data_IF_914675619858
#
_entry.id   IF_914675619858
#
_cell.length_a   1.000
_cell.length_b   1.000
_cell.length_c   1.000
_cell.angle_alpha   90.00
_cell.angle_beta   90.00
_cell.angle_gamma   90.00
#
_symmetry.space_group_name_H-M   'P 1'
#
loop_
_entity.id
_entity.type
_entity.pdbx_description
1 polymer ?
#
# COMPACT_ATOMS: atom_id res chain seq x y z
N UNK A 1 21.80 -3.74 6.86
CA UNK A 1 22.66 -3.60 6.93
C UNK A 1 23.24 -3.32 5.96
N UNK A 2 23.14 -3.49 4.83
CA UNK A 2 23.69 -3.14 3.34
C UNK A 2 23.07 -1.31 3.16
N UNK A 3 22.11 -1.56 3.25
CA UNK A 3 21.34 -0.07 3.16
C UNK A 3 22.04 0.87 3.84
N UNK A 4 21.83 0.65 5.31
CA UNK A 4 22.77 1.35 6.44
C UNK A 4 23.87 1.76 6.02
N UNK A 5 24.85 0.97 5.23
CA UNK A 5 26.38 1.16 5.40
C UNK A 5 26.20 2.01 3.97
N UNK A 6 25.31 1.91 2.82
CA UNK A 6 25.39 2.62 1.75
C UNK A 6 25.22 4.51 2.00
N UNK A 7 23.96 4.42 3.20
CA UNK A 7 23.45 5.60 3.61
C UNK A 7 24.75 6.30 4.39
N UNK A 8 25.26 5.82 4.46
CA UNK A 8 26.49 6.08 5.59
C UNK A 8 27.79 6.61 4.87
N UNK A 9 27.72 6.19 3.42
CA UNK A 9 28.90 6.66 2.63
C UNK A 9 30.16 5.74 2.92
N UNK A 10 31.03 6.17 2.10
CA UNK A 10 32.17 5.41 1.89
C UNK A 10 33.21 5.64 3.04
N UNK A 11 33.49 6.86 3.38
CA UNK A 11 34.27 7.09 4.47
C UNK A 11 34.33 6.77 5.52
N UNK A 12 33.01 6.14 6.28
CA UNK A 12 32.19 5.78 7.81
C UNK A 12 31.90 4.28 7.92
N UNK A 13 32.61 3.51 6.63
CA UNK A 13 32.28 1.96 7.13
C UNK A 13 33.39 1.08 7.42
N UNK A 14 33.21 0.55 7.90
CA UNK A 14 34.14 -0.69 7.75
C UNK A 14 34.18 -1.83 6.15
N UNK A 15 34.92 -2.20 6.14
CA UNK A 15 35.87 -3.39 4.99
C UNK A 15 34.50 -4.32 4.30
N UNK A 16 33.81 -4.76 5.65
CA UNK A 16 33.24 -5.99 5.60
C UNK A 16 31.89 -5.24 5.29
N UNK A 17 30.95 -4.58 5.86
CA UNK A 17 29.75 -3.93 5.65
C UNK A 17 29.34 -3.18 4.00
N UNK A 18 30.86 -2.99 3.48
CA UNK A 18 31.15 -2.10 1.96
C UNK A 18 30.60 -3.46 1.06
N UNK A 19 31.07 -4.58 1.69
CA UNK A 19 31.25 -5.86 0.30
C UNK A 19 30.09 -6.24 0.34
N UNK A 20 29.64 -6.14 1.82
CA UNK A 20 27.72 -6.61 2.15
C UNK A 20 26.84 -5.35 1.05
N UNK A 21 27.10 -4.22 1.08
CA UNK A 21 26.69 -3.12 0.37
C UNK A 21 26.86 -3.86 -1.23
N UNK A 22 27.75 -3.92 -1.56
CA UNK A 22 28.19 -4.13 -3.14
C UNK A 22 27.55 -5.29 -3.82
N UNK A 23 27.25 -6.23 -2.95
CA UNK A 23 26.73 -7.52 -3.03
C UNK A 23 24.99 -7.57 -3.17
N UNK A 24 24.91 -6.70 -2.10
CA UNK A 24 23.32 -6.14 -2.30
C UNK A 24 23.06 -5.20 -3.02
N UNK A 25 23.64 -5.08 -4.55
CA UNK A 25 23.75 -4.19 -5.61
C UNK A 25 23.78 -2.46 -5.41
N UNK A 26 23.59 -1.94 -3.99
CA UNK A 26 24.71 -0.25 -3.81
C UNK A 26 25.65 0.04 -4.09
N UNK A 27 25.71 0.87 -5.65
CA UNK A 27 27.08 1.00 -5.93
C UNK A 27 27.62 2.50 -5.11
N UNK A 28 28.51 2.87 -4.81
CA UNK A 28 28.90 3.85 -4.20
C UNK A 28 29.50 4.85 -4.68
N UNK A 29 29.61 4.43 -6.27
CA UNK A 29 30.13 5.50 -7.34
C UNK A 29 29.03 6.13 -8.09
N UNK A 30 27.72 5.67 -7.62
CA UNK A 30 26.75 6.34 -8.27
C UNK A 30 25.53 6.85 -6.52
N UNK A 31 24.89 8.17 -7.03
CA UNK A 31 24.22 8.37 -6.07
C UNK A 31 22.70 7.79 -5.94
N UNK A 32 22.48 6.46 -6.40
CA UNK A 32 21.18 6.22 -7.05
C UNK A 32 21.54 4.26 -6.65
N UNK A 33 20.26 4.35 -6.31
CA UNK A 33 20.05 2.67 -6.12
C UNK A 33 18.49 2.06 -6.65
N UNK A 34 18.71 1.29 -7.33
CA UNK A 34 17.43 0.44 -7.16
C UNK A 34 16.36 -0.41 -6.40
N UNK A 35 15.58 -0.43 -5.97
CA UNK A 35 15.05 -1.25 -5.05
C UNK A 35 13.96 -2.10 -5.58
N UNK A 36 14.21 -3.40 -5.69
CA UNK A 36 13.22 -4.47 -6.03
C UNK A 36 12.50 -5.12 -5.17
N UNK A 37 11.73 -4.82 -5.06
CA UNK A 37 10.80 -5.59 -3.61
C UNK A 37 10.55 -6.79 -4.51
N UNK A 38 10.80 -7.77 -4.12
CA UNK A 38 11.10 -9.49 -4.51
C UNK A 38 9.67 -10.12 -3.92
N UNK A 39 8.47 -10.29 -4.36
CA UNK A 39 7.14 -10.88 -4.14
C UNK A 39 7.09 -12.24 -3.69
N UNK A 40 8.75 -12.78 -3.29
CA UNK A 40 8.43 -14.06 -2.94
C UNK A 40 9.16 -14.90 -1.78
N UNK A 41 8.99 -13.64 -0.99
CA UNK A 41 9.51 -14.03 0.29
C UNK A 41 9.00 -12.95 1.39
N UNK A 42 8.04 -13.20 2.20
CA UNK A 42 7.36 -12.78 3.15
C UNK A 42 7.78 -11.25 3.62
N UNK A 43 7.21 -9.92 3.35
CA UNK A 43 7.63 -8.58 3.91
C UNK A 43 8.60 -8.27 4.92
N UNK A 44 8.61 -9.61 6.39
CA UNK A 44 9.33 -9.69 7.11
C UNK A 44 10.50 -10.11 7.21
N UNK A 45 11.50 -9.44 6.58
CA UNK A 45 13.00 -9.68 6.37
C UNK A 45 13.55 -9.66 7.69
N UNK A 46 13.10 -8.82 8.72
CA UNK A 46 12.89 -8.88 10.28
C UNK A 46 12.60 -9.79 10.88
N UNK A 47 12.89 -10.56 11.11
CA UNK A 47 11.98 -11.92 11.98
C UNK A 47 11.77 -10.99 13.22
N UNK A 48 10.42 -10.48 14.06
CA UNK A 48 9.65 -10.00 14.69
C UNK A 48 9.49 -11.52 15.30
N UNK A 49 10.37 -12.28 16.09
CA UNK A 49 10.38 -13.59 16.94
C UNK A 49 9.67 -12.91 18.31
N UNK A 50 8.42 -12.88 18.54
CA UNK A 50 7.53 -13.16 19.64
C UNK A 50 8.62 -13.99 20.14
N UNK A 51 8.60 -13.71 21.61
CA UNK A 51 9.18 -15.07 22.48
C UNK A 51 8.26 -16.42 22.75
N UNK A 52 8.64 -17.34 22.20
CA UNK A 52 7.95 -18.29 22.25
C UNK A 52 7.56 -19.27 23.13
N UNK A 53 8.34 -18.97 24.19
CA UNK A 53 8.08 -19.16 25.51
C UNK A 53 7.89 -18.55 26.26
N UNK A 54 7.70 -18.51 27.43
CA UNK A 54 7.36 -17.91 29.02
C UNK A 54 9.26 -17.97 29.81
N UNK A 55 10.15 -19.13 29.23
CA UNK A 55 11.08 -19.26 30.00
C UNK A 55 11.89 -17.59 28.86
N UNK A 56 11.69 -17.59 27.85
CA UNK A 56 12.83 -16.57 27.31
C UNK A 56 12.47 -15.39 27.61
N UNK A 57 10.92 -14.99 28.22
CA UNK A 57 10.43 -13.56 28.58
C UNK A 57 10.95 -13.51 29.88
N UNK A 58 11.51 -13.87 31.03
CA UNK A 58 11.69 -14.24 32.09
C UNK A 58 13.45 -14.23 31.92
N UNK A 59 14.17 -14.99 31.18
CA UNK A 59 15.80 -14.53 30.42
C UNK A 59 16.04 -13.51 30.04
N UNK A 60 15.07 -12.94 29.44
CA UNK A 60 15.11 -11.63 28.47
C UNK A 60 14.71 -10.26 29.94
N UNK A 61 13.71 -10.62 30.75
CA UNK A 61 13.38 -9.96 31.94
C UNK A 61 14.74 -9.92 32.87
N UNK A 62 15.46 -11.13 33.33
CA UNK A 62 17.16 -10.80 34.39
C UNK A 62 18.11 -10.24 33.42
N UNK A 63 18.00 -10.63 31.72
CA UNK A 63 18.89 -9.77 31.46
C UNK A 63 19.14 -8.40 31.52
N UNK A 64 17.46 -7.71 31.52
CA UNK A 64 17.29 -6.50 32.05
C UNK A 64 17.39 -5.93 33.43
N UNK A 65 17.35 -6.48 33.93
CA UNK A 65 17.30 -6.53 35.45
C UNK A 65 19.13 -6.28 35.67
N UNK A 66 19.73 -7.14 35.31
CA UNK A 66 21.20 -7.30 35.91
C UNK A 66 21.83 -5.82 34.87
N UNK A 67 21.59 -5.58 33.93
CA UNK A 67 21.67 -4.36 33.20
C UNK A 67 21.62 -3.17 33.95
N UNK A 68 20.75 -2.86 34.93
CA UNK A 68 20.15 -2.12 35.53
C UNK A 68 21.07 -1.82 37.30
N UNK A 69 21.62 -3.18 37.76
CA UNK A 69 22.50 -2.85 38.55
C UNK A 69 23.46 -2.43 38.44
N UNK A 70 24.35 -2.05 36.98
CA UNK A 70 25.59 -1.99 36.93
C UNK A 70 25.69 -0.29 36.50
N UNK A 71 24.89 0.39 37.50
CA UNK A 71 25.28 2.12 37.45
C UNK A 71 26.58 2.27 38.68
N UNK A 72 27.57 2.68 37.92
CA UNK A 72 28.70 3.31 38.37
C UNK A 72 28.51 4.55 39.12
N UNK A 73 28.07 4.53 40.17
CA UNK A 73 28.07 5.54 40.75
C UNK A 73 29.32 6.81 40.75
N UNK A 74 29.03 7.64 39.03
CA UNK A 74 29.89 8.61 39.10
C UNK A 74 29.95 9.95 39.84
N UNK A 75 29.61 9.75 41.20
CA UNK A 75 30.14 11.00 42.08
C UNK A 75 31.03 11.91 41.83
N UNK A 76 30.89 12.81 40.31
CA UNK A 76 32.16 13.94 40.29
C UNK A 76 31.73 15.30 39.85
N UNK A 77 32.10 16.14 40.90
CA UNK A 77 31.85 17.71 41.16
C UNK A 77 31.55 18.23 39.53
N UNK A 78 30.67 19.21 39.52
CA UNK A 78 30.49 19.78 38.88
C UNK A 78 29.27 20.07 37.53
N UNK A 79 28.89 18.98 37.06
CA UNK A 79 28.06 18.83 35.62
C UNK A 79 26.87 17.99 36.76
N UNK A 80 25.81 18.30 36.75
CA UNK A 80 24.33 18.26 37.09
C UNK A 80 23.87 17.26 36.52
N UNK A 81 23.20 16.05 36.14
CA UNK A 81 22.55 15.19 34.80
C UNK A 81 21.02 15.44 34.81
N UNK A 82 20.93 16.59 36.14
CA UNK A 82 19.53 16.95 36.31
C UNK A 82 18.78 18.02 35.51
N UNK A 83 20.38 18.76 35.24
CA UNK A 83 19.85 20.94 34.85
C UNK A 83 20.33 20.30 32.99
N UNK A 84 19.59 20.52 32.31
CA UNK A 84 19.91 20.81 30.43
C UNK A 84 20.87 21.85 30.43
N UNK A 85 20.84 22.80 30.77
CA UNK A 85 22.29 23.85 30.56
C UNK A 85 23.63 23.37 30.89
N UNK A 86 23.79 22.71 31.76
CA UNK A 86 24.71 22.35 32.99
C UNK A 86 25.40 20.76 32.28
N UNK A 87 25.02 19.84 31.26
CA UNK A 87 25.07 18.69 30.87
C UNK A 87 24.37 17.91 30.85
N UNK A 88 22.80 17.98 31.07
CA UNK A 88 22.04 17.00 31.07
C UNK A 88 21.52 16.54 29.29
N UNK A 89 21.78 17.52 29.22
CA UNK A 89 21.48 16.83 27.36
C UNK A 89 22.54 16.01 26.81
N UNK A 90 23.92 15.79 27.23
CA UNK A 90 24.72 15.00 26.97
C UNK A 90 24.40 13.51 27.50
N UNK A 91 23.70 13.62 28.26
CA UNK A 91 23.45 11.70 29.10
C UNK A 91 22.32 11.52 27.91
N UNK A 92 23.17 10.08 27.53
CA UNK A 92 22.09 9.54 26.25
C UNK A 92 20.63 8.85 27.56
N UNK A 93 19.48 9.14 27.20
CA UNK A 93 18.88 9.26 28.20
C UNK A 93 18.62 7.32 27.26
N UNK A 94 18.59 6.63 28.66
CA UNK A 94 19.31 5.11 28.26
C UNK A 94 17.09 4.67 27.86
N UNK A 95 16.35 5.06 28.14
CA UNK A 95 15.51 4.95 27.75
C UNK A 95 14.91 5.28 25.76
N UNK A 96 15.95 4.78 25.20
CA UNK A 96 15.37 4.57 23.80
C UNK A 96 14.11 3.39 23.88
N UNK A 97 12.95 4.17 24.04
CA UNK A 97 11.83 3.41 23.71
C UNK A 97 11.76 3.23 22.20
N UNK A 98 10.80 1.88 22.03
CA UNK A 98 10.62 1.85 20.64
C UNK A 98 10.29 3.11 19.77
N UNK A 99 10.49 3.38 19.11
CA UNK A 99 9.98 4.82 18.06
C UNK A 99 8.47 4.39 17.72
N UNK A 100 7.88 4.97 18.45
CA UNK A 100 6.33 4.84 18.28
C UNK A 100 5.95 5.61 16.95
N UNK A 101 5.63 5.38 15.78
CA UNK A 101 4.93 5.61 14.59
C UNK A 101 3.43 5.76 14.44
N UNK A 102 2.89 6.92 14.27
CA UNK A 102 1.55 6.53 13.79
C UNK A 102 1.49 5.60 12.90
N UNK A 103 0.14 4.80 12.97
CA UNK A 103 -0.04 3.92 12.61
C UNK A 103 -1.28 4.45 11.42
N UNK A 104 -1.67 4.54 10.58
CA UNK A 104 -2.89 5.05 9.29
C UNK A 104 -2.73 3.86 8.70
N UNK A 105 -4.00 3.25 8.55
CA UNK A 105 -4.29 2.28 7.19
C UNK A 105 -4.14 3.13 6.07
N UNK A 106 -3.50 2.44 4.98
CA UNK A 106 -3.68 3.19 3.83
C UNK A 106 -3.05 1.84 3.09
N UNK A 107 -4.20 1.76 1.40
CA UNK A 107 -3.78 0.80 0.42
C UNK A 107 -5.16 0.01 1.05
N UNK A 108 -5.09 -1.14 -0.23
CA UNK A 108 -6.57 -1.54 -0.45
C UNK A 108 -6.27 -2.07 -2.00
N UNK A 109 -5.76 -1.17 -3.04
CA UNK A 109 -5.86 -1.37 -4.13
C UNK A 109 -4.86 -2.40 -4.77
N UNK A 110 -3.49 -2.58 -3.67
CA UNK A 110 -2.25 -3.33 -4.39
C UNK A 110 -2.50 -4.84 -4.00
N UNK A 111 -3.73 -4.66 -3.21
CA UNK A 111 -4.10 -6.16 -2.70
C UNK A 111 -4.92 -6.99 -3.34
N UNK A 112 -5.76 -6.47 -4.08
CA UNK A 112 -6.55 -7.02 -5.12
C UNK A 112 -6.70 -6.92 -6.66
N UNK A 113 -5.57 -5.63 -6.81
CA UNK A 113 -5.57 -5.79 -8.16
C UNK A 113 -4.31 -6.53 -9.13
N UNK A 114 -4.21 -6.80 -10.12
CA UNK A 114 -3.45 -7.31 -10.92
C UNK A 114 -1.58 -6.63 -11.26
N UNK A 115 -0.59 -7.01 -10.77
CA UNK A 115 0.73 -6.11 -10.96
C UNK A 115 1.18 -6.90 -11.88
N UNK A 116 1.33 -5.84 -12.76
CA UNK A 116 2.88 -6.24 -13.80
C UNK A 116 3.99 -5.44 -13.86
N UNK A 117 4.47 -5.99 -14.18
CA UNK A 117 5.97 -5.87 -13.90
C UNK A 117 6.97 -5.25 -15.32
N UNK A 118 7.55 -4.02 -15.02
CA UNK A 118 8.06 -4.19 -16.78
C UNK A 118 9.31 -3.52 -16.63
N UNK A 119 10.00 -3.38 -17.58
CA UNK A 119 11.30 -2.74 -17.41
C UNK A 119 11.85 -1.70 -17.80
N UNK A 120 10.61 -1.42 -19.34
CA UNK A 120 10.60 0.19 -19.68
C UNK A 120 9.49 1.13 -19.31
N UNK A 121 8.98 1.89 -19.38
CA UNK A 121 8.24 2.80 -19.03
C UNK A 121 7.54 3.50 -20.75
N UNK A 122 7.84 2.40 -21.53
CA UNK A 122 7.46 3.05 -22.60
C UNK A 122 5.91 2.26 -23.02
N UNK A 123 4.73 2.94 -23.45
CA UNK A 123 3.31 2.87 -23.63
C UNK A 123 2.97 1.58 -23.73
N UNK A 124 2.25 0.65 -22.93
CA UNK A 124 2.02 -0.76 -23.14
C UNK A 124 0.12 -0.87 -23.37
N UNK A 125 -0.20 -1.21 -25.28
CA UNK A 125 -1.44 -1.20 -25.74
C UNK A 125 -1.56 -3.19 -24.62
N UNK A 126 -2.72 -2.67 -24.41
CA UNK A 126 -3.45 -3.96 -23.69
C UNK A 126 -4.86 -3.93 -24.87
N UNK A 127 -5.29 -5.15 -25.76
CA UNK A 127 -5.92 -5.85 -26.58
C UNK A 127 -6.77 -5.95 -26.11
N UNK A 128 -8.11 -5.46 -26.05
CA UNK A 128 -9.49 -5.73 -25.62
C UNK A 128 -10.41 -6.07 -26.57
N UNK A 129 -11.24 -7.33 -26.03
CA UNK A 129 -12.60 -7.50 -27.44
C UNK A 129 -13.45 -7.63 -26.47
N UNK A 130 -14.78 -7.72 -27.16
CA UNK A 130 -15.91 -7.39 -26.79
C UNK A 130 -17.26 -8.09 -27.92
N UNK A 131 -17.21 -9.52 -27.43
CA UNK A 131 -17.84 -10.14 -29.10
C UNK A 131 -19.19 -11.04 -28.07
N UNK A 132 -19.64 -10.66 -26.90
CA UNK A 132 -20.67 -11.05 -25.64
C UNK A 132 -22.74 -10.77 -26.42
N UNK A 133 -22.21 -10.09 -27.76
CA UNK A 133 -23.24 -9.82 -28.15
C UNK A 133 -23.54 -10.27 -29.58
N UNK A 134 -22.42 -11.10 -30.03
CA UNK A 134 -22.85 -11.91 -31.01
C UNK A 134 -22.58 -13.38 -30.71
N UNK A 135 -23.85 -13.78 -31.11
CA UNK A 135 -24.27 -15.74 -30.97
C UNK A 135 -24.17 -16.12 -32.63
N UNK A 136 -24.12 -17.13 -32.30
CA UNK A 136 -24.55 -18.41 -33.44
C UNK A 136 -25.62 -18.33 -33.99
N UNK A 137 -25.76 -18.42 -35.08
CA UNK A 137 -27.40 -18.48 -35.69
C UNK A 137 -27.89 -19.98 -35.96
N UNK A 138 -28.74 -20.35 -35.90
CA UNK A 138 -29.69 -21.40 -36.70
C UNK A 138 -30.06 -21.25 -38.27
N UNK A 139 -29.24 -21.82 -39.28
CA UNK A 139 -29.09 -21.57 -40.48
C UNK A 139 -30.33 -23.05 -41.20
N UNK A 140 -31.20 -22.66 -42.27
CA UNK A 140 -31.68 -23.44 -42.86
C UNK A 140 -30.89 -24.49 -43.85
N UNK A 141 -31.15 -25.31 -44.43
CA UNK A 141 -31.10 -25.91 -45.36
C UNK A 141 -31.12 -25.22 -46.68
N UNK A 142 -29.58 -24.97 -47.24
CA UNK A 142 -29.50 -24.51 -48.89
C UNK A 142 -29.59 -22.73 -48.23
N UNK A 143 -29.13 -22.22 -46.74
CA UNK A 143 -29.05 -21.06 -46.51
C UNK A 143 -27.18 -19.89 -46.48
N UNK A 144 -27.01 -19.13 -47.06
CA UNK A 144 -25.89 -18.59 -46.65
C UNK A 144 -25.87 -18.06 -45.46
N UNK A 145 -24.18 -18.62 -44.76
CA UNK A 145 -24.52 -17.98 -43.44
C UNK A 145 -24.47 -16.22 -43.36
N UNK A 146 -24.63 -15.71 -42.32
CA UNK A 146 -23.79 -14.21 -41.96
C UNK A 146 -22.56 -14.27 -41.69
N UNK A 147 -22.00 -12.82 -41.92
CA UNK A 147 -20.69 -12.74 -41.76
C UNK A 147 -20.82 -12.21 -40.28
N UNK A 148 -19.97 -12.08 -39.48
CA UNK A 148 -19.84 -10.87 -38.43
C UNK A 148 -18.82 -10.86 -37.61
N UNK A 149 -17.98 -9.82 -37.94
CA UNK A 149 -16.54 -9.67 -37.82
C UNK A 149 -16.18 -8.80 -36.11
N UNK A 150 -15.59 -9.53 -35.63
CA UNK A 150 -14.84 -9.59 -33.77
C UNK A 150 -14.23 -7.66 -33.72
N UNK A 151 -14.89 -7.06 -32.92
CA UNK A 151 -14.21 -5.81 -32.84
C UNK A 151 -13.45 -5.68 -32.06
N UNK A 152 -11.94 -5.32 -32.27
CA UNK A 152 -11.19 -5.11 -31.01
C UNK A 152 -10.65 -3.66 -30.61
N UNK A 153 -10.53 -3.45 -29.53
CA UNK A 153 -10.31 -2.40 -29.23
C UNK A 153 -8.58 -2.37 -27.89
N UNK A 154 -8.52 -1.42 -27.31
CA UNK A 154 -7.10 -1.35 -26.55
C UNK A 154 -7.33 -0.50 -25.23
N UNK A 155 -6.60 -1.16 -24.65
CA UNK A 155 -6.42 0.10 -23.36
C UNK A 155 -4.95 0.31 -22.99
N UNK A 156 -4.54 2.04 -22.76
CA UNK A 156 -2.66 1.71 -22.64
C UNK A 156 -2.48 2.54 -21.56
N UNK A 157 -1.79 1.17 -21.09
CA UNK A 157 -1.04 1.78 -19.85
C UNK A 157 0.54 2.44 -19.95
N UNK A 158 0.36 3.66 -19.59
CA UNK A 158 1.65 4.90 -19.62
C UNK A 158 2.84 4.26 -18.61
N UNK A 159 3.09 5.03 -17.73
CA UNK A 159 4.25 5.40 -16.66
C UNK A 159 4.54 6.93 -15.81
N UNK A 160 3.65 6.56 -15.16
CA UNK A 160 3.90 8.33 -13.91
C UNK A 160 4.61 7.93 -13.38
N UNK A 161 5.79 9.76 -13.07
CA UNK A 161 6.91 9.67 -11.81
C UNK A 161 6.30 10.05 -10.65
N UNK A 162 6.26 9.20 -10.10
CA UNK A 162 5.96 9.64 -8.37
C UNK A 162 7.15 9.93 -7.46
N UNK A 163 7.20 10.82 -6.52
CA UNK A 163 8.14 11.14 -5.80
C UNK A 163 8.01 10.87 -4.29
N UNK A 164 8.47 10.52 -3.54
CA UNK A 164 8.26 10.19 -1.94
C UNK A 164 8.43 11.78 -1.10
N UNK A 165 8.35 12.84 -1.93
CA UNK A 165 9.29 13.82 -1.46
C UNK A 165 10.66 13.91 -0.66
N UNK A 166 11.44 14.73 -0.63
CA UNK A 166 13.03 15.22 0.12
C UNK A 166 13.03 14.95 1.88
N UNK A 167 13.60 14.30 1.86
CA UNK A 167 13.91 14.25 3.46
C UNK A 167 15.49 14.83 3.64
N UNK A 168 15.80 15.98 4.36
CA UNK A 168 17.14 16.21 4.80
C UNK A 168 17.59 15.80 6.21
N UNK A 169 18.61 15.27 6.50
CA UNK A 169 19.43 14.87 7.69
C UNK A 169 20.47 15.49 7.75
N UNK A 170 21.22 16.24 8.57
CA UNK A 170 22.52 16.60 9.05
C UNK A 170 23.48 15.12 9.23
N UNK A 171 24.54 14.90 8.75
CA UNK A 171 25.56 14.58 8.99
C UNK A 171 25.92 13.94 10.29
N UNK A 172 25.94 14.80 11.15
CA UNK A 172 26.24 14.28 12.94
C UNK A 172 24.44 13.67 13.27
N UNK A 173 23.60 13.74 12.42
CA UNK A 173 22.41 13.11 12.88
C UNK A 173 23.08 11.38 12.70
N UNK A 174 22.99 11.56 11.52
CA UNK A 174 23.58 10.22 10.89
C UNK A 174 24.54 9.39 11.48
N UNK A 175 25.76 10.24 12.21
CA UNK A 175 26.72 9.48 12.94
C UNK A 175 25.88 9.42 13.76
N UNK A 176 25.32 9.92 15.24
CA UNK A 176 25.40 10.10 16.29
C UNK A 176 24.26 9.38 16.71
N UNK A 177 23.10 8.92 15.79
CA UNK A 177 22.04 8.73 15.97
C UNK A 177 21.90 7.08 16.74
N UNK A 178 21.25 6.62 17.78
CA UNK A 178 21.54 5.35 18.20
C UNK A 178 20.06 4.42 17.51
N UNK A 179 19.59 5.47 16.72
CA UNK A 179 18.46 4.75 15.86
C UNK A 179 19.08 4.57 14.43
N UNK A 180 18.60 3.31 13.81
CA UNK A 180 18.79 2.63 12.62
C UNK A 180 18.19 3.62 11.74
N UNK A 181 18.53 5.29 11.02
CA UNK A 181 17.79 5.92 10.58
C UNK A 181 17.62 5.63 9.45
N UNK A 182 18.57 4.88 8.68
CA UNK A 182 18.26 4.86 7.30
C UNK A 182 17.45 3.56 6.84
N UNK A 183 17.68 2.85 7.69
CA UNK A 183 16.24 1.57 7.64
C UNK A 183 14.72 2.63 8.11
N UNK A 184 14.68 3.52 8.64
CA UNK A 184 13.27 4.27 9.21
C UNK A 184 12.77 4.91 8.02
N UNK A 185 14.27 6.08 7.35
CA UNK A 185 13.74 6.70 6.24
C UNK A 185 13.16 5.76 4.95
N UNK A 186 13.95 4.79 4.72
CA UNK A 186 13.37 3.59 3.96
C UNK A 186 11.62 3.36 3.89
N UNK A 187 11.87 3.16 4.76
CA UNK A 187 10.33 3.06 5.55
C UNK A 187 9.17 3.85 4.88
N UNK A 188 9.57 5.21 5.65
CA UNK A 188 9.02 6.28 5.33
C UNK A 188 8.93 6.72 4.22
N UNK A 189 9.60 7.04 3.01
CA UNK A 189 10.04 7.06 1.74
C UNK A 189 8.43 5.86 1.20
N UNK A 190 9.23 5.01 1.35
CA UNK A 190 8.07 3.81 0.82
C UNK A 190 6.70 3.72 1.17
N UNK A 191 6.40 4.49 2.47
CA UNK A 191 5.09 4.33 2.78
C UNK A 191 4.37 5.81 2.08
N UNK A 192 5.21 7.01 2.09
CA UNK A 192 4.55 7.95 1.48
C UNK A 192 4.25 7.63 0.00
N UNK A 193 5.13 6.70 -0.96
CA UNK A 193 4.79 6.84 -2.18
C UNK A 193 3.56 5.86 -2.29
N UNK A 194 3.37 4.35 -1.55
CA UNK A 194 2.21 3.64 -1.15
C UNK A 194 1.00 4.48 -0.89
N UNK A 195 1.04 5.87 -0.26
CA UNK A 195 0.21 6.23 0.09
C UNK A 195 -0.34 7.00 -1.00
N UNK A 196 0.20 7.86 -1.74
CA UNK A 196 -0.16 8.59 -3.15
C UNK A 196 -0.52 7.84 -4.20
N UNK A 197 0.09 6.63 -4.05
CA UNK A 197 -0.02 5.76 -5.33
C UNK A 197 -1.67 5.00 -5.16
N UNK A 198 -1.99 4.46 -4.02
CA UNK A 198 -3.23 4.23 -3.90
C UNK A 198 -4.36 5.15 -3.31
N UNK A 199 -4.18 6.48 -3.28
CA UNK A 199 -5.33 7.60 -3.73
C UNK A 199 -5.17 7.69 -5.21
N UNK A 200 -4.65 7.74 -5.76
CA UNK A 200 -4.46 7.61 -7.58
C UNK A 200 -5.14 6.07 -8.12
N UNK A 201 -4.80 5.30 -7.96
CA UNK A 201 -5.15 3.92 -8.05
C UNK A 201 -6.68 3.71 -7.52
N UNK A 202 -6.74 4.70 -6.53
CA UNK A 202 -8.59 4.30 -6.09
C UNK A 202 -9.28 5.50 -6.97
N UNK A 203 -9.11 6.68 -6.34
CA UNK A 203 -9.79 7.67 -7.27
C UNK A 203 -8.89 8.46 -8.50
N UNK A 204 -8.18 8.31 -8.89
CA UNK A 204 -7.32 8.90 -9.92
C UNK A 204 -8.01 9.26 -11.56
N UNK A 205 -7.89 10.61 -11.59
CA UNK A 205 -8.74 10.85 -13.30
C UNK A 205 -8.45 10.30 -14.39
N UNK A 206 -7.21 10.01 -14.62
CA UNK A 206 -7.17 8.98 -15.92
C UNK A 206 -6.48 10.00 -16.49
N UNK A 207 -6.10 11.45 -16.68
CA UNK A 207 -6.03 12.57 -17.83
C UNK A 207 -4.12 12.48 -16.96
N UNK A 208 -3.90 12.79 -15.85
CA UNK A 208 -2.66 13.10 -15.77
C UNK A 208 -1.75 12.21 -14.59
N UNK A 209 -2.65 11.50 -14.65
CA UNK A 209 -2.37 9.83 -13.76
C UNK A 209 -2.75 8.56 -14.09
N UNK A 210 -2.73 8.30 -13.49
CA UNK A 210 -3.74 6.20 -13.37
C UNK A 210 -5.09 6.96 -13.27
N UNK A 211 -6.05 5.95 -14.12
CA UNK A 211 -7.11 5.84 -13.71
C UNK A 211 -7.72 5.32 -12.54
N UNK A 212 -7.73 5.62 -11.58
CA UNK A 212 -8.79 5.14 -10.64
C UNK A 212 -9.83 4.11 -10.87
N UNK A 213 -10.05 3.37 -9.97
CA UNK A 213 -11.07 2.11 -9.73
C UNK A 213 -12.35 2.85 -9.38
N UNK A 214 -12.98 3.53 -8.79
CA UNK A 214 -13.86 4.55 -8.55
C UNK A 214 -14.04 5.15 -9.71
N UNK A 215 -13.45 5.99 -10.62
CA UNK A 215 -13.34 6.45 -11.76
C UNK A 215 -13.83 5.68 -13.10
N UNK A 216 -12.92 4.75 -13.08
CA UNK A 216 -13.53 3.16 -13.93
C UNK A 216 -14.84 2.67 -14.19
N UNK A 217 -14.56 2.57 -12.30
CA UNK A 217 -16.26 1.56 -12.58
C UNK A 217 -17.25 2.29 -13.32
N UNK A 218 -18.36 1.04 -13.53
CA UNK A 218 -19.20 1.61 -13.92
C UNK A 218 -20.54 2.06 -13.41
N UNK A 219 -21.64 2.16 -13.29
CA UNK A 219 -22.82 2.89 -12.44
C UNK A 219 -23.68 1.49 -12.45
N UNK A 220 -23.77 1.32 -11.17
CA UNK A 220 -25.04 0.04 -10.88
C UNK A 220 -26.33 0.45 -11.23
N UNK A 221 -26.46 2.06 -11.41
CA UNK A 221 -27.96 2.48 -11.42
C UNK A 221 -28.54 2.30 -9.79
N UNK A 222 -27.66 1.57 -9.04
CA UNK A 222 -28.27 1.91 -7.18
C UNK A 222 -27.77 3.43 -6.82
N UNK A 223 -28.85 3.88 -5.89
CA UNK A 223 -28.60 4.61 -5.26
C UNK A 223 -29.16 4.24 -4.14
N UNK A 224 -28.38 4.82 -2.66
CA UNK A 224 -28.98 4.47 -1.20
C UNK A 224 -30.26 5.42 -0.77
N UNK A 225 -30.79 5.09 -0.07
CA UNK A 225 -32.23 5.74 -0.04
C UNK A 225 -31.68 7.10 0.92
N UNK A 226 -30.24 6.44 1.91
CA UNK A 226 -30.19 7.24 2.51
C UNK A 226 -28.84 7.72 2.33
N UNK A 227 -28.11 8.94 3.09
CA UNK A 227 -26.52 8.98 2.88
C UNK A 227 -25.94 8.99 4.14
N UNK A 228 -26.13 8.03 5.02
CA UNK A 228 -25.59 7.43 6.34
C UNK A 228 -26.28 6.20 6.46
N UNK A 229 -27.02 5.46 5.64
CA UNK A 229 -27.17 4.04 6.15
C UNK A 229 -27.89 3.69 5.09
N UNK A 230 -27.36 2.08 4.79
CA UNK A 230 -27.50 1.63 3.27
C UNK A 230 -28.45 0.65 4.14
N UNK A 231 -29.54 0.10 3.14
CA UNK A 231 -30.32 -1.19 3.44
C UNK A 231 -29.64 -2.62 2.53
N UNK A 232 -30.07 -3.92 3.07
CA UNK A 232 -29.33 -5.00 2.14
C UNK A 232 -30.45 -5.02 1.03
N UNK A 233 -30.65 -4.75 0.59
CA UNK A 233 -31.44 -4.27 -0.47
C UNK A 233 -30.97 -3.78 -1.74
N UNK A 234 -30.01 -3.13 -1.03
CA UNK A 234 -29.56 -1.89 -2.09
C UNK A 234 -27.86 -2.53 -2.09
N UNK A 235 -27.38 -3.48 -1.12
CA UNK A 235 -26.11 -4.11 -1.59
C UNK A 235 -26.74 -5.40 -2.30
N UNK A 236 -27.76 -6.04 -2.08
CA UNK A 236 -27.95 -7.38 -3.01
C UNK A 236 -28.22 -6.75 -4.38
N UNK A 237 -28.77 -5.84 -4.85
CA UNK A 237 -28.88 -4.96 -5.90
C UNK A 237 -27.71 -4.37 -6.72
N UNK A 238 -26.72 -3.97 -6.08
CA UNK A 238 -25.70 -3.63 -6.33
C UNK A 238 -24.96 -5.05 -6.65
N UNK A 239 -24.79 -6.22 -6.06
CA UNK A 239 -24.14 -7.63 -6.24
C UNK A 239 -24.90 -8.18 -7.93
N UNK A 240 -25.98 -7.61 -7.50
CA UNK A 240 -26.65 -8.67 -8.61
C UNK A 240 -26.40 -7.78 -10.24
N UNK A 241 -26.04 -6.79 -10.18
CA UNK A 241 -25.57 -5.56 -11.37
C UNK A 241 -24.28 -6.41 -12.22
N UNK A 242 -23.74 -6.94 -11.24
CA UNK A 242 -22.75 -7.49 -11.99
C UNK A 242 -23.00 -8.35 -12.75
N UNK A 243 -22.49 -8.69 -13.27
CA UNK A 243 -22.55 -10.40 -14.43
C UNK A 243 -21.95 -11.38 -13.99
N UNK A 244 -23.07 -12.46 -13.94
CA UNK A 244 -22.63 -13.61 -13.07
C UNK A 244 -20.71 -14.40 -13.14
N UNK A 245 -20.66 -14.12 -14.65
CA UNK A 245 -19.37 -14.99 -14.73
C UNK A 245 -18.33 -13.70 -13.98
N UNK A 246 -18.07 -12.69 -13.84
CA UNK A 246 -17.57 -12.06 -13.14
C UNK A 246 -17.59 -12.09 -11.57
N UNK A 247 -18.92 -12.72 -10.49
CA UNK A 247 -19.12 -13.02 -9.84
C UNK A 247 -18.68 -14.06 -9.03
N UNK A 248 -17.76 -14.94 -9.70
CA UNK A 248 -16.71 -15.74 -8.97
C UNK A 248 -15.55 -16.06 -8.37
N UNK A 249 -15.20 -14.23 -9.09
CA UNK A 249 -13.90 -13.87 -8.46
C UNK A 249 -13.83 -12.48 -7.58
N UNK A 250 -15.58 -12.18 -7.59
CA UNK A 250 -15.66 -10.47 -7.21
C UNK A 250 -15.65 -10.83 -5.84
N UNK A 251 -15.32 -9.24 -5.30
CA UNK A 251 -15.31 -9.39 -3.72
C UNK A 251 -15.68 -7.57 -3.52
N UNK A 252 -15.98 -7.13 -2.67
CA UNK A 252 -16.63 -6.00 -2.22
C UNK A 252 -15.13 -4.85 -1.32
N UNK A 253 -15.24 -3.44 -2.42
CA UNK A 253 -14.30 -2.64 -1.75
C UNK A 253 -15.18 -1.23 -1.10
N UNK A 254 -15.06 -0.85 0.01
CA UNK A 254 -15.22 0.27 0.86
C UNK A 254 -14.33 1.22 1.86
N UNK A 255 -14.88 2.24 2.53
CA UNK A 255 -14.16 3.01 3.67
C UNK A 255 -14.62 2.33 4.40
N UNK A 256 -13.93 2.89 5.39
CA UNK A 256 -14.68 1.99 6.89
C UNK A 256 -15.93 2.39 7.49
N UNK A 257 -16.08 3.90 6.81
CA UNK A 257 -17.61 4.77 7.20
C UNK A 257 -18.39 3.74 6.70
N UNK A 258 -18.73 3.42 5.50
CA UNK A 258 -19.38 2.55 5.16
C UNK A 258 -19.55 1.07 5.14
N UNK A 259 -18.42 0.24 5.63
CA UNK A 259 -18.40 -0.93 6.76
C UNK A 259 -19.07 -0.99 7.57
N UNK A 260 -18.95 0.56 8.34
CA UNK A 260 -19.81 0.57 9.55
C UNK A 260 -21.63 0.95 9.39
N UNK A 261 -22.02 1.19 8.54
CA UNK A 261 -23.16 1.78 8.19
C UNK A 261 -23.62 -0.07 7.43
N UNK A 262 -23.26 -0.99 7.01
CA UNK A 262 -23.36 -2.24 6.56
C UNK A 262 -23.63 -3.15 7.58
N UNK A 263 -22.61 -3.17 9.34
CA UNK A 263 -22.69 -3.70 9.87
C UNK A 263 -24.39 -3.28 10.71
N UNK A 264 -24.44 -1.80 10.74
CA UNK A 264 -25.79 -1.55 11.52
C UNK A 264 -26.98 -2.09 11.08
N UNK A 265 -26.93 -2.54 9.74
CA UNK A 265 -28.12 -3.09 9.11
C UNK A 265 -29.25 -4.16 10.05
N UNK A 266 -29.79 -4.50 10.45
CA UNK A 266 -30.71 -4.79 11.41
C UNK A 266 -32.19 -5.57 10.68
N UNK A 267 -32.49 -6.91 11.33
CA UNK A 267 -34.00 -7.08 10.29
C UNK A 267 -35.23 -5.98 11.53
N UNK A 268 -36.20 -6.20 11.06
CA UNK A 268 -37.34 -5.66 12.09
C UNK A 268 -37.51 -5.75 12.94
N UNK A 269 -36.49 -6.49 13.88
CA UNK A 269 -36.77 -7.09 14.81
C UNK A 269 -35.39 -6.30 15.85
N UNK A 270 -34.68 -5.43 15.19
CA UNK A 270 -33.36 -4.87 15.56
C UNK A 270 -32.17 -5.72 15.58
N UNK A 271 -32.05 -7.44 15.02
CA UNK A 271 -31.17 -8.05 15.06
C UNK A 271 -30.46 -7.84 14.07
N UNK A 272 -29.14 -7.51 13.81
CA UNK A 272 -27.94 -7.38 12.94
C UNK A 272 -28.39 -8.49 12.34
N UNK A 273 -28.39 -8.44 10.59
CA UNK A 273 -28.33 -9.45 10.06
C UNK A 273 -26.97 -9.70 9.35
N UNK A 274 -25.78 -9.06 9.68
CA UNK A 274 -24.43 -9.51 9.21
C UNK A 274 -23.49 -9.94 10.75
N UNK A 275 -23.44 -11.38 10.96
CA UNK A 275 -23.20 -11.40 12.49
C UNK A 275 -21.43 -11.76 11.84
N UNK A 276 -20.18 -10.95 12.13
CA UNK A 276 -18.92 -11.18 11.88
C UNK A 276 -18.92 -12.98 12.37
N UNK A 277 -17.96 -13.42 11.81
CA UNK A 277 -17.35 -14.45 12.07
C UNK A 277 -17.20 -14.90 13.39
N UNK A 278 -17.25 -15.70 14.29
CA UNK A 278 -16.68 -15.70 15.62
C UNK A 278 -15.44 -16.54 15.64
N UNK A 279 -15.16 -17.43 14.68
CA UNK A 279 -14.19 -18.16 14.76
C UNK A 279 -12.90 -17.57 13.94
N UNK A 280 -11.46 -17.88 14.90
CA UNK A 280 -10.56 -16.87 14.74
C UNK A 280 -10.02 -17.33 13.40
N UNK A 281 -9.39 -16.38 12.95
CA UNK A 281 -8.51 -16.62 11.37
C UNK A 281 -9.50 -16.74 10.61
N UNK A 282 -11.06 -16.68 10.03
CA UNK A 282 -11.85 -17.06 9.00
C UNK A 282 -11.67 -15.87 8.54
N UNK A 283 -11.34 -15.78 7.28
CA UNK A 283 -11.64 -14.28 6.61
C UNK A 283 -12.67 -13.76 6.60
N UNK A 284 -12.38 -12.04 6.08
CA UNK A 284 -13.46 -10.86 6.22
C UNK A 284 -14.28 -11.37 5.05
N UNK A 285 -15.61 -11.78 4.81
CA UNK A 285 -16.19 -12.09 4.17
C UNK A 285 -17.65 -11.22 4.57
N UNK A 286 -18.15 -10.76 3.10
CA UNK A 286 -19.56 -10.27 3.53
C UNK A 286 -20.64 -10.94 2.35
N UNK A 287 -21.88 -11.42 2.60
CA UNK A 287 -22.64 -12.59 1.61
C UNK A 287 -21.65 -12.91 0.89
N UNK A 288 -20.67 -13.81 1.54
CA UNK A 288 -19.93 -14.98 0.98
C UNK A 288 -18.79 -14.33 0.38
N UNK A 289 -18.77 -13.56 0.25
CA UNK A 289 -17.45 -12.54 -0.84
C UNK A 289 -16.38 -11.50 -0.20
N UNK A 290 -15.49 -11.87 -0.16
CA UNK A 290 -14.08 -10.96 0.57
C UNK A 290 -14.35 -9.31 0.23
N UNK A 291 -13.81 -8.79 1.54
CA UNK A 291 -14.16 -7.47 1.28
C UNK A 291 -12.47 -7.13 1.76
N UNK A 292 -12.31 -5.45 1.23
CA UNK A 292 -11.42 -4.89 1.74
C UNK A 292 -11.65 -3.13 1.56
N UNK A 293 -11.16 -2.97 2.76
CA UNK A 293 -11.26 -1.55 3.13
C UNK A 293 -10.17 -0.75 2.79
N UNK A 294 -10.97 0.21 1.75
CA UNK A 294 -9.86 1.19 1.06
C UNK A 294 -10.47 2.78 2.12
N UNK A 295 -9.73 3.53 2.72
CA UNK A 295 -9.61 4.62 3.37
C UNK A 295 -9.42 5.57 2.62
N UNK A 296 -9.47 5.42 0.66
CA UNK A 296 -8.99 6.54 -0.14
C UNK A 296 -10.38 6.56 -0.79
N UNK A 297 -11.50 6.10 -0.63
CA UNK A 297 -12.82 6.25 -1.21
C UNK A 297 -13.20 7.31 -0.43
N UNK A 298 -14.52 7.99 -1.08
CA UNK A 298 -15.33 8.64 -0.03
C UNK A 298 -16.79 7.89 0.59
N UNK A 299 -16.92 8.58 1.76
CA UNK A 299 -17.96 8.44 2.45
C UNK A 299 -18.53 9.38 2.45
N UNK A 300 -18.62 10.71 1.84
CA UNK A 300 -19.62 11.51 1.59
C UNK A 300 -20.72 11.22 1.14
N UNK A 301 -22.23 12.34 1.08
CA UNK A 301 -23.18 11.98 0.32
C UNK A 301 -22.86 12.51 -1.03
N UNK A 302 -23.32 11.50 -1.68
CA UNK A 302 -23.66 11.99 -3.74
C UNK A 302 -22.16 10.71 -3.68
N UNK A 303 -21.29 10.08 -2.75
CA UNK A 303 -20.25 9.84 -3.72
C UNK A 303 -20.23 8.11 -3.98
N UNK A 304 -19.26 8.21 -4.49
CA UNK A 304 -19.49 6.50 -5.06
C UNK A 304 -18.69 5.63 -3.76
N UNK A 305 -19.17 5.06 -3.11
CA UNK A 305 -19.16 4.72 -1.47
C UNK A 305 -18.86 3.38 -1.61
N UNK A 306 -19.32 2.14 -2.09
CA UNK A 306 -19.21 0.85 -2.28
C UNK A 306 -19.22 0.23 -3.77
N UNK A 307 -17.78 -0.51 -4.04
CA UNK A 307 -17.76 -1.72 -4.81
C UNK A 307 -18.05 -2.40 -4.90
N UNK A 308 -18.69 -3.07 -5.91
CA UNK A 308 -18.35 -4.76 -5.99
C UNK A 308 -18.18 -5.16 -7.12
N UNK A 309 -17.10 -6.62 -7.71
CA UNK A 309 -16.87 -6.91 -8.69
C UNK A 309 -15.93 -7.91 -8.61
N UNK A 310 -14.82 -7.96 -9.93
CA UNK A 310 -13.65 -8.67 -9.91
C UNK A 310 -13.01 -7.49 -10.34
N UNK A 311 -12.03 -7.15 -9.42
CA UNK A 311 -10.90 -6.07 -9.17
C UNK A 311 -9.85 -6.92 -9.43
N UNK A 312 -9.08 -7.88 -9.81
CA UNK A 312 -8.08 -8.52 -10.86
C UNK A 312 -8.13 -8.02 -12.08
N UNK A 313 -9.57 -7.55 -12.33
CA UNK A 313 -9.59 -6.89 -13.83
C UNK A 313 -8.84 -5.06 -13.76
N UNK A 314 -8.35 -4.85 -12.69
CA UNK A 314 -7.20 -3.58 -12.65
C UNK A 314 -6.37 -4.16 -12.55
N UNK A 315 -5.56 -3.64 -13.82
CA UNK A 315 -3.92 -3.49 -13.92
C UNK A 315 -2.97 -2.65 -13.32
N UNK A 316 -2.07 -3.13 -12.25
CA UNK A 316 -1.24 -1.77 -11.73
C UNK A 316 -0.18 -2.23 -12.80
N UNK A 317 0.51 -1.46 -13.61
CA UNK A 317 1.72 -1.09 -14.04
C UNK A 317 3.07 -0.60 -13.38
N UNK A 318 4.46 -1.23 -12.93
CA UNK A 318 5.11 -1.42 -12.22
C UNK A 318 6.31 -0.84 -12.74
N UNK A 319 6.94 -0.23 -13.06
CA UNK A 319 7.95 -0.01 -13.76
C UNK A 319 9.38 0.15 -12.83
N UNK A 320 10.69 -1.16 -13.25
CA UNK A 320 11.53 -1.18 -12.83
C UNK A 320 11.94 -1.00 -11.16
N UNK A 321 10.28 -0.59 -10.45
CA UNK A 321 10.46 -0.46 -8.78
C UNK A 321 11.10 0.62 -8.94
N UNK A 322 11.29 0.97 -7.19
CA UNK A 322 11.57 2.11 -6.73
C UNK A 322 12.93 2.34 -6.37
N UNK A 323 13.61 3.69 -7.31
CA UNK A 323 14.77 4.04 -7.28
C UNK A 323 14.88 5.10 -5.58
N UNK A 324 15.97 4.48 -4.54
CA UNK A 324 16.36 6.00 -3.73
C UNK A 324 17.34 6.47 -4.22
N UNK A 325 17.58 7.60 -4.23
CA UNK A 325 18.51 8.87 -4.40
C UNK A 325 18.73 9.14 -3.46
N UNK A 326 20.35 9.43 -3.25
CA UNK A 326 21.17 10.02 -1.96
C UNK A 326 21.84 11.42 -2.80
N UNK A 327 21.57 12.34 -2.08
CA UNK A 327 21.78 13.89 -2.54
C UNK A 327 22.99 14.53 -1.63
N UNK A 328 24.62 13.94 -1.78
CA UNK A 328 25.59 14.78 -0.64
C UNK A 328 25.78 16.45 -1.05
N UNK A 329 25.49 16.56 -2.56
CA UNK A 329 26.43 18.01 -2.95
C UNK A 329 24.82 19.37 -2.72
N UNK A 330 23.95 18.40 -2.58
CA UNK A 330 22.84 19.74 -2.66
C UNK A 330 22.87 20.54 -1.42
N UNK A 331 23.32 20.24 -0.28
CA UNK A 331 23.10 20.44 0.90
C UNK A 331 24.45 20.45 1.47
N UNK A 332 25.64 20.41 1.09
CA UNK A 332 26.74 20.02 1.64
C UNK A 332 27.21 21.61 2.44
N UNK A 333 26.60 22.61 2.03
CA UNK A 333 27.08 23.87 2.64
C UNK A 333 26.49 23.60 4.08
N UNK A 334 25.20 22.98 4.57
CA UNK A 334 23.92 22.62 6.06
C UNK A 334 24.83 21.71 6.16
N UNK A 335 25.65 21.03 5.94
CA UNK A 335 26.52 19.83 6.55
C UNK A 335 25.30 18.55 6.26
N UNK A 336 24.59 18.77 5.17
CA UNK A 336 23.09 18.04 5.23
C UNK A 336 23.17 17.50 4.35
N UNK A 337 22.91 15.64 4.43
CA UNK A 337 22.45 15.23 3.10
C UNK A 337 21.01 14.67 2.74
N UNK A 338 20.27 14.62 1.72
CA UNK A 338 18.95 14.46 1.43
C UNK A 338 18.94 13.39 0.50
N UNK A 339 17.47 12.49 0.73
CA UNK A 339 17.18 11.02 0.58
C UNK A 339 15.70 11.57 0.07
N UNK A 340 15.63 10.89 -1.14
CA UNK A 340 14.46 11.23 -2.11
C UNK A 340 14.20 9.70 -2.87
N UNK A 341 13.47 9.25 -2.80
CA UNK A 341 12.38 7.95 -3.70
C UNK A 341 11.80 8.42 -4.55
N UNK A 342 11.94 7.61 -5.94
CA UNK A 342 11.19 7.88 -7.02
C UNK A 342 10.55 6.33 -7.77
N UNK A 343 9.55 6.14 -7.85
CA UNK A 343 9.12 5.02 -8.55
C UNK A 343 7.99 5.44 -9.70
N UNK A 344 7.86 4.88 -10.35
CA UNK A 344 6.57 5.12 -11.93
C UNK A 344 5.96 3.65 -12.10
N UNK A 345 4.23 4.00 -11.86
CA UNK A 345 3.25 3.50 -11.83
C UNK A 345 2.42 4.04 -12.94
N UNK A 346 1.72 2.77 -13.37
CA UNK A 346 0.47 3.66 -14.20
C UNK A 346 -0.71 2.44 -13.63
N UNK A 347 -2.08 2.65 -13.87
CA UNK A 347 -3.21 1.48 -13.40
C UNK A 347 -4.47 2.33 -13.93
N UNK A 348 -5.60 0.79 -14.55
CA UNK A 348 -6.15 1.38 -15.51
C UNK A 348 -7.06 -0.31 -15.31
N UNK A 349 -8.46 0.38 -15.46
CA UNK A 349 -9.69 -1.26 -15.30
C UNK A 349 -9.41 -1.55 -16.75
N UNK A 350 -9.17 -2.75 -16.82
CA UNK A 350 -8.95 -3.76 -18.17
C UNK A 350 -10.57 -3.92 -18.15
N UNK A 351 -11.02 -3.42 -18.76
CA UNK A 351 -12.52 -3.72 -19.63
C UNK A 351 -12.93 -3.69 -20.29
N UNK A 352 -13.65 -4.54 -21.65
CA UNK A 352 -13.97 -4.75 -22.79
C UNK A 352 -15.28 -4.24 -23.03
N UNK A 353 -16.00 -3.17 -22.09
CA UNK A 353 -16.94 -3.00 -22.34
C UNK A 353 -18.57 -4.15 -21.88
N UNK A 354 -17.88 -4.91 -20.71
CA UNK A 354 -18.47 -5.61 -20.24
C UNK A 354 -18.76 -5.20 -18.26
N UNK A 355 -18.05 -4.39 -18.26
CA UNK A 355 -18.23 -3.74 -16.59
C UNK A 355 -17.59 -4.89 -15.47
N UNK A 356 -17.05 -4.99 -15.41
CA UNK A 356 -16.62 -5.98 -14.52
C UNK A 356 -16.52 -5.73 -12.95
N UNK A 357 -16.62 -4.15 -12.70
CA UNK A 357 -16.85 -3.17 -11.44
C UNK A 357 -17.73 -2.59 -11.74
N UNK A 358 -18.37 -2.32 -10.45
CA UNK A 358 -19.58 -1.48 -10.53
C UNK A 358 -19.83 -0.85 -8.93
N UNK A 359 -20.16 0.20 -8.78
CA UNK A 359 -20.44 1.11 -8.07
C UNK A 359 -21.95 1.52 -7.20
N UNK A 360 -22.29 1.49 -5.82
CA UNK A 360 -22.97 2.18 -5.29
C UNK A 360 -22.67 3.83 -5.06
N UNK A 361 -23.80 4.72 -5.13
CA UNK A 361 -23.85 5.91 -4.60
C UNK A 361 -24.41 6.27 -3.90
N UNK A 362 -23.92 6.80 -2.67
CA UNK A 362 -24.72 7.51 -1.43
C UNK A 362 -25.79 8.17 -1.86
N UNK A 363 -26.86 8.48 -1.05
CA UNK A 363 -27.69 9.35 -1.63
C UNK A 363 -27.26 11.09 -1.45
N UNK A 364 -27.43 11.86 -2.44
CA UNK A 364 -27.26 13.42 -1.93
C UNK A 364 -27.31 14.02 -0.60
#
# INVERSE_FOLDING_TARGET
RAFNAWALGRRCMSREDRELAIRAGYDFNQSECDFRFNRGSDASGIPFRAPKTMEEVRHQKQARESRADNKVNLAATGLKAADGSLGGYTVPDAMMGPLESALLQWGGMRQVATILTTDTGADLPIPTTNDTSNKGEMIAENTAVNQLEATFAQVILGSFKYSSKMINLSVELLQDSALNLPALLGEMLGTRIGRITNDDFTTGAGSAGPRGIVTAAANSSVTSASATALTYAEILSLKHSVDPAYRANAGWMMPDGVLVMMKKIADSTGRPIWLPSLAQGAPATFDGDPYVINQSMSSAAAAKALLYGDFSKYMIREVRGITLLRLDERYAEKHQVAFVAFARYDGDLIDAGTNPVKYLTLHA
#
